data_IF_373635815211
#
_entry.id   IF_373635815211
#
_cell.length_a   1.000
_cell.length_b   1.000
_cell.length_c   1.000
_cell.angle_alpha   90.00
_cell.angle_beta   90.00
_cell.angle_gamma   90.00
#
_symmetry.space_group_name_H-M   'P 1'
#
loop_
_entity.id
_entity.type
_entity.pdbx_description
1 polymer ?
#
# COMPACT_ATOMS: atom_id res chain seq x y z
N UNK A 1 -54.58 9.56 -38.13
CA UNK A 1 -53.14 8.91 -37.74
C UNK A 1 -52.22 9.63 -36.80
N UNK A 2 -52.61 11.19 -36.80
CA UNK A 2 -51.22 11.69 -36.40
C UNK A 2 -51.59 11.87 -34.29
N UNK A 3 -52.62 11.60 -34.02
CA UNK A 3 -52.73 11.72 -32.56
C UNK A 3 -52.10 10.64 -31.74
N UNK A 4 -51.95 9.43 -32.05
CA UNK A 4 -51.42 8.19 -31.87
C UNK A 4 -49.70 8.35 -31.96
N UNK A 5 -49.30 9.17 -33.07
CA UNK A 5 -47.93 9.65 -33.25
C UNK A 5 -47.27 10.36 -32.28
N UNK A 6 -47.99 11.69 -31.85
CA UNK A 6 -47.73 12.81 -31.13
C UNK A 6 -47.76 12.24 -29.60
N UNK A 7 -48.54 11.56 -29.38
CA UNK A 7 -48.89 10.38 -27.74
C UNK A 7 -47.33 9.80 -27.70
N UNK A 8 -46.89 9.25 -28.63
CA UNK A 8 -45.69 8.32 -28.72
C UNK A 8 -44.09 8.81 -28.16
N UNK A 9 -44.32 10.02 -28.97
CA UNK A 9 -43.44 11.08 -28.92
C UNK A 9 -43.17 12.10 -27.54
N UNK A 10 -44.13 12.49 -27.05
CA UNK A 10 -44.63 12.78 -25.35
C UNK A 10 -44.25 11.57 -24.26
N UNK A 11 -44.12 10.58 -24.83
CA UNK A 11 -44.29 9.31 -23.56
C UNK A 11 -42.22 9.00 -23.63
N UNK A 12 -42.00 8.82 -24.97
CA UNK A 12 -40.14 9.15 -25.08
C UNK A 12 -39.58 10.03 -24.44
N UNK A 13 -39.86 11.72 -24.47
CA UNK A 13 -39.71 12.53 -23.91
C UNK A 13 -39.99 12.79 -22.27
N UNK A 14 -41.16 11.95 -21.68
CA UNK A 14 -40.93 11.95 -20.38
C UNK A 14 -39.79 10.98 -19.68
N UNK A 15 -39.21 9.68 -20.83
CA UNK A 15 -38.22 9.05 -20.04
C UNK A 15 -37.31 9.71 -20.08
N UNK A 16 -36.35 10.88 -21.16
CA UNK A 16 -35.60 11.15 -20.25
C UNK A 16 -35.15 12.61 -19.67
N UNK A 17 -36.18 12.27 -18.82
CA UNK A 17 -36.07 13.80 -17.83
C UNK A 17 -35.99 12.83 -16.37
N UNK A 18 -35.95 11.57 -16.24
CA UNK A 18 -35.31 11.02 -14.92
C UNK A 18 -34.20 10.78 -14.34
N UNK A 19 -33.04 11.33 -15.02
CA UNK A 19 -31.89 10.82 -15.42
C UNK A 19 -31.16 11.61 -14.38
N UNK A 20 -31.56 12.84 -13.66
CA UNK A 20 -30.11 13.01 -12.42
C UNK A 20 -31.46 12.81 -11.37
N UNK A 21 -30.86 11.91 -10.08
CA UNK A 21 -31.37 11.56 -8.83
C UNK A 21 -30.01 11.17 -7.98
N UNK A 22 -29.36 12.11 -7.22
CA UNK A 22 -28.60 11.63 -6.61
C UNK A 22 -28.56 10.69 -5.70
N UNK A 23 -27.47 9.42 -5.36
CA UNK A 23 -27.49 8.38 -4.99
C UNK A 23 -28.12 9.13 -2.81
N UNK A 24 -28.84 8.12 -2.20
CA UNK A 24 -29.24 8.72 -0.99
C UNK A 24 -28.50 8.11 -0.51
N UNK A 25 -28.29 8.29 0.66
CA UNK A 25 -27.92 7.53 2.12
C UNK A 25 -29.11 6.66 2.54
N UNK A 26 -28.75 5.10 2.78
CA UNK A 26 -29.62 4.30 3.78
C UNK A 26 -29.84 4.62 5.27
N UNK A 27 -29.05 5.10 5.51
CA UNK A 27 -28.84 5.47 6.84
C UNK A 27 -29.48 6.62 7.51
N UNK A 28 -29.16 7.43 7.07
CA UNK A 28 -29.20 9.03 6.99
C UNK A 28 -30.55 9.72 6.48
N UNK A 29 -30.70 9.14 5.29
CA UNK A 29 -31.53 9.43 4.21
C UNK A 29 -31.05 10.75 3.35
N UNK A 30 -29.80 11.13 3.49
CA UNK A 30 -29.55 12.64 3.01
C UNK A 30 -29.05 12.04 1.67
N UNK A 31 -28.64 13.01 0.40
CA UNK A 31 -27.78 12.51 -0.46
C UNK A 31 -26.70 12.84 -0.55
N UNK A 32 -25.98 11.94 -1.20
CA UNK A 32 -24.49 11.90 -1.51
C UNK A 32 -24.21 13.21 -2.54
N UNK A 33 -23.09 13.34 -2.80
CA UNK A 33 -22.20 14.38 -3.66
C UNK A 33 -22.95 15.45 -3.69
N UNK A 34 -23.63 16.24 -2.71
CA UNK A 34 -24.47 17.12 -2.59
C UNK A 34 -23.93 18.53 -1.85
N UNK A 35 -23.41 19.44 -2.36
CA UNK A 35 -22.62 20.80 -2.02
C UNK A 35 -23.46 21.41 -1.17
N UNK A 36 -25.24 21.08 -1.19
CA UNK A 36 -25.93 22.02 0.06
C UNK A 36 -26.32 20.96 0.77
N UNK A 37 -25.70 20.06 1.28
CA UNK A 37 -26.01 18.92 1.98
C UNK A 37 -24.56 18.92 2.95
N UNK A 38 -23.81 19.92 3.06
CA UNK A 38 -22.40 19.84 3.66
C UNK A 38 -21.68 19.05 2.63
N UNK A 39 -21.67 18.37 1.56
CA UNK A 39 -20.82 17.90 0.30
C UNK A 39 -20.36 16.74 1.04
N UNK A 40 -21.10 16.00 1.51
CA UNK A 40 -20.33 14.22 2.44
C UNK A 40 -20.22 13.40 0.62
N UNK A 41 -18.93 13.29 0.36
CA UNK A 41 -18.56 12.67 -0.41
C UNK A 41 -18.89 10.97 -0.97
N UNK A 42 -19.58 10.37 -1.73
CA UNK A 42 -19.14 9.09 -1.75
C UNK A 42 -18.52 8.92 -3.38
N UNK A 43 -16.90 8.79 -3.52
CA UNK A 43 -16.26 8.06 -4.73
C UNK A 43 -16.83 6.51 -5.21
N UNK A 44 -16.81 6.86 -6.62
CA UNK A 44 -17.42 5.30 -7.07
C UNK A 44 -15.93 4.27 -6.83
N UNK A 45 -16.30 3.13 -6.41
CA UNK A 45 -15.23 2.17 -5.82
C UNK A 45 -15.89 0.93 -6.12
N UNK A 46 -15.32 0.21 -7.29
CA UNK A 46 -15.06 -1.14 -7.89
C UNK A 46 -14.25 -2.68 -7.23
N UNK A 47 -13.14 -2.03 -7.16
CA UNK A 47 -12.12 -3.05 -6.46
C UNK A 47 -10.95 -1.90 -5.94
N UNK A 48 -9.80 -2.51 -5.32
CA UNK A 48 -8.63 -2.15 -4.95
C UNK A 48 -8.02 -2.71 -5.61
N UNK A 49 -6.89 -1.67 -6.40
CA UNK A 49 -5.94 -2.16 -7.05
C UNK A 49 -4.91 -3.52 -6.48
N UNK A 50 -4.26 -4.37 -7.06
CA UNK A 50 -2.84 -5.22 -6.33
C UNK A 50 -1.90 -4.14 -6.41
N UNK A 51 -1.07 -4.31 -5.30
CA UNK A 51 0.00 -3.51 -4.96
C UNK A 51 1.29 -4.34 -6.15
N UNK A 52 2.24 -3.71 -6.63
CA UNK A 52 2.98 -4.80 -7.35
C UNK A 52 3.86 -5.91 -5.97
N UNK A 53 3.55 -6.70 -7.19
CA UNK A 53 4.59 -8.24 -6.38
C UNK A 53 3.27 -8.54 -5.95
N UNK A 54 2.36 -8.33 -5.16
CA UNK A 54 1.01 -8.57 -4.32
C UNK A 54 0.45 -9.80 -4.86
N UNK A 55 -0.16 -11.30 -4.47
CA UNK A 55 -1.32 -11.98 -4.84
C UNK A 55 -2.17 -12.22 -3.59
N UNK A 56 -3.13 -12.36 -3.93
CA UNK A 56 -4.19 -12.36 -3.08
C UNK A 56 -4.58 -13.95 -2.22
N UNK A 57 -4.42 -13.53 -0.96
CA UNK A 57 -4.84 -14.62 -0.33
C UNK A 57 -6.41 -15.26 0.37
N UNK A 58 -6.84 -16.01 -0.19
CA UNK A 58 -8.05 -16.31 -0.20
C UNK A 58 -8.31 -16.63 1.22
N UNK A 59 -9.12 -15.81 2.92
CA UNK A 59 -9.87 -15.96 3.82
C UNK A 59 -10.12 -17.71 4.17
N UNK A 60 -9.80 -18.01 5.71
CA UNK A 60 -10.00 -19.56 5.18
C UNK A 60 -10.17 -19.66 6.95
N UNK A 61 -10.16 -20.82 7.16
CA UNK A 61 -9.90 -21.30 8.70
C UNK A 61 -8.83 -22.39 7.95
N UNK A 62 -8.28 -22.46 9.03
CA UNK A 62 -6.72 -23.82 8.89
C UNK A 62 -7.02 -24.30 10.17
N UNK A 63 -6.39 -25.04 10.71
CA UNK A 63 -5.62 -25.63 11.96
C UNK A 63 -3.95 -25.67 11.69
N UNK A 64 -3.73 -24.44 13.27
CA UNK A 64 -2.46 -24.37 13.03
C UNK A 64 -1.91 -24.99 14.35
N UNK A 65 -0.26 -25.40 13.49
CA UNK A 65 0.43 -26.49 14.88
C UNK A 65 0.30 -27.64 14.01
N UNK A 66 1.47 -28.21 14.22
CA UNK A 66 1.72 -30.22 13.98
C UNK A 66 0.18 -31.10 14.05
N UNK A 67 -0.08 -31.46 13.40
CA UNK A 67 -1.43 -32.34 13.48
C UNK A 67 -0.49 -33.66 13.53
N UNK A 68 0.84 -34.18 13.00
CA UNK A 68 0.69 -34.98 12.49
C UNK A 68 1.76 -35.91 13.95
N UNK A 69 2.45 -36.82 14.34
CA UNK A 69 2.93 -37.14 15.44
C UNK A 69 4.44 -37.84 15.07
N UNK A 70 5.57 -37.07 15.68
CA UNK A 70 6.78 -37.12 15.38
C UNK A 70 7.07 -38.39 15.61
N UNK A 71 8.41 -38.94 15.44
CA UNK A 71 9.12 -40.06 15.94
C UNK A 71 9.99 -40.21 17.57
N UNK A 72 9.84 -38.16 17.79
CA UNK A 72 10.29 -38.15 19.17
C UNK A 72 9.25 -37.76 20.13
N UNK A 73 8.25 -38.22 19.62
CA UNK A 73 7.34 -37.55 20.83
C UNK A 73 7.27 -36.59 21.53
N UNK A 74 7.92 -35.06 20.71
CA UNK A 74 8.05 -34.08 21.54
C UNK A 74 6.68 -33.15 20.79
N UNK A 75 6.01 -32.41 22.22
CA UNK A 75 5.16 -32.11 22.40
C UNK A 75 4.87 -30.21 22.53
N UNK A 76 5.51 -29.59 21.79
CA UNK A 76 5.67 -28.44 22.11
C UNK A 76 4.92 -27.50 21.11
N UNK A 77 3.65 -27.83 20.57
CA UNK A 77 2.70 -27.34 19.78
C UNK A 77 1.33 -27.86 19.95
N UNK A 78 0.13 -27.24 20.54
CA UNK A 78 -1.06 -27.66 20.60
C UNK A 78 -1.55 -27.17 19.11
N UNK A 79 -2.65 -27.62 18.87
CA UNK A 79 -3.08 -27.76 17.31
C UNK A 79 -4.35 -26.35 17.65
N UNK A 80 -4.13 -25.34 16.53
CA UNK A 80 -5.41 -24.36 17.26
C UNK A 80 -6.08 -24.05 16.10
N UNK A 81 -7.40 -24.32 15.67
CA UNK A 81 -7.72 -24.07 14.50
C UNK A 81 -8.13 -22.16 14.48
N UNK A 82 -7.50 -21.69 13.60
CA UNK A 82 -7.10 -20.00 13.58
C UNK A 82 -8.05 -19.36 12.35
N UNK A 83 -8.78 -18.65 11.70
CA UNK A 83 -9.49 -18.10 11.07
C UNK A 83 -8.85 -16.77 10.72
N UNK A 84 -8.47 -16.59 9.40
CA UNK A 84 -7.81 -15.66 8.28
C UNK A 84 -8.50 -14.55 7.49
N UNK A 85 -8.47 -13.78 7.66
CA UNK A 85 -9.62 -12.90 6.52
C UNK A 85 -8.48 -13.14 5.06
N UNK A 86 -9.21 -12.91 4.12
CA UNK A 86 -8.48 -12.34 3.12
C UNK A 86 -7.47 -11.43 2.61
N UNK A 87 -6.13 -11.92 2.23
CA UNK A 87 -5.30 -10.48 2.39
C UNK A 87 -4.40 -10.66 1.30
N UNK A 88 -3.74 -9.51 1.08
CA UNK A 88 -2.46 -9.73 0.14
C UNK A 88 -0.94 -10.01 0.68
N UNK A 89 -0.03 -10.93 0.57
CA UNK A 89 1.33 -11.33 0.39
C UNK A 89 1.67 -11.25 -0.93
N UNK A 90 3.22 -10.84 -0.65
CA UNK A 90 4.21 -10.87 -1.47
C UNK A 90 4.30 -12.36 -2.01
N UNK A 91 4.37 -12.70 -3.61
CA UNK A 91 4.64 -13.37 -4.34
C UNK A 91 5.86 -14.31 -3.70
N UNK A 92 6.99 -14.05 -3.48
CA UNK A 92 8.53 -13.87 -3.65
C UNK A 92 8.75 -13.09 -2.22
N UNK A 93 10.15 -13.86 -1.72
CA UNK A 93 10.92 -13.12 -0.44
C UNK A 93 11.55 -11.99 -1.17
N UNK A 94 11.49 -10.96 -0.42
CA UNK A 94 12.38 -9.29 -0.60
C UNK A 94 13.79 -9.69 -1.16
N UNK A 95 14.35 -9.39 -1.91
CA UNK A 95 15.46 -9.37 -3.10
C UNK A 95 16.64 -8.39 -2.57
N UNK A 96 17.73 -9.01 -2.60
CA UNK A 96 18.92 -8.57 -2.15
C UNK A 96 18.59 -7.02 -2.98
N UNK A 97 18.53 -7.25 -4.35
CA UNK A 97 18.25 -5.63 -5.27
C UNK A 97 17.22 -4.94 -4.40
N UNK A 98 15.88 -5.38 -4.29
CA UNK A 98 14.88 -4.28 -3.52
C UNK A 98 15.23 -3.74 -2.37
N UNK A 99 16.08 -4.59 -1.23
CA UNK A 99 16.96 -3.86 -0.17
C UNK A 99 17.60 -2.91 -0.81
N UNK A 100 18.82 -3.33 -1.56
CA UNK A 100 19.30 -1.82 -2.29
C UNK A 100 19.04 -0.70 -2.53
N UNK A 101 17.52 -1.13 -3.36
CA UNK A 101 16.53 0.47 -3.45
C UNK A 101 16.48 1.06 -2.51
N UNK A 102 16.01 0.11 -1.37
CA UNK A 102 15.70 0.90 0.12
C UNK A 102 17.32 1.54 0.44
N UNK A 103 18.44 1.19 0.61
CA UNK A 103 19.07 1.43 0.93
C UNK A 103 20.02 3.01 -0.12
N UNK A 104 19.90 2.95 -1.56
CA UNK A 104 20.13 3.60 -1.98
C UNK A 104 18.77 5.17 -1.90
N UNK A 105 17.21 4.49 -1.74
CA UNK A 105 16.45 5.88 -1.46
C UNK A 105 16.49 6.65 -0.33
N UNK A 106 17.20 5.98 1.07
CA UNK A 106 18.03 6.28 2.68
C UNK A 106 18.99 7.33 1.95
N UNK A 107 20.16 6.85 1.50
CA UNK A 107 21.14 7.54 1.62
C UNK A 107 21.24 8.68 0.67
N UNK A 108 20.23 8.62 -0.39
CA UNK A 108 19.52 10.13 -1.20
C UNK A 108 18.65 10.98 -0.39
N UNK A 109 17.92 10.72 0.27
CA UNK A 109 16.94 11.23 1.39
C UNK A 109 17.65 11.68 2.45
N UNK A 110 18.69 10.99 3.20
CA UNK A 110 19.23 11.16 4.80
C UNK A 110 20.44 11.36 4.68
N UNK A 111 21.32 10.61 3.42
CA UNK A 111 22.55 10.67 3.75
C UNK A 111 23.60 11.86 4.23
N UNK A 112 22.71 13.07 3.69
CA UNK A 112 23.76 14.57 4.19
C UNK A 112 23.29 15.07 5.75
N UNK A 113 22.17 14.20 6.25
CA UNK A 113 22.04 15.37 7.86
C UNK A 113 21.74 13.66 8.71
N UNK A 114 21.35 12.86 8.27
CA UNK A 114 21.23 11.96 9.12
C UNK A 114 21.63 10.84 8.13
N UNK A 115 23.21 10.25 8.47
CA UNK A 115 23.62 9.34 8.30
C UNK A 115 23.86 7.69 8.91
N UNK A 116 23.29 8.17 9.97
CA UNK A 116 22.63 6.87 11.45
C UNK A 116 21.93 6.22 10.75
N UNK A 117 20.70 6.59 9.74
CA UNK A 117 19.62 6.02 9.04
C UNK A 117 20.12 4.94 8.35
N UNK A 118 20.64 5.31 7.24
CA UNK A 118 21.45 4.71 6.15
C UNK A 118 22.34 3.37 6.58
N UNK A 119 22.84 3.88 8.01
CA UNK A 119 24.17 2.70 8.66
C UNK A 119 23.28 1.42 9.45
N UNK A 120 22.12 1.75 10.13
CA UNK A 120 21.00 1.15 10.80
C UNK A 120 20.27 0.31 10.17
N UNK A 121 20.19 0.78 8.59
CA UNK A 121 19.33 -0.27 7.59
C UNK A 121 20.35 -1.09 6.78
N UNK A 122 21.51 -1.28 7.36
CA UNK A 122 22.73 -2.27 6.75
C UNK A 122 22.40 -3.70 7.38
N UNK A 123 22.03 -4.59 6.46
CA UNK A 123 22.16 -5.89 7.18
C UNK A 123 23.24 -6.27 7.71
N UNK A 124 23.19 -7.06 8.76
CA UNK A 124 24.19 -7.83 9.48
C UNK A 124 25.20 -8.82 8.56
N UNK A 125 26.53 -8.32 7.99
CA UNK A 125 27.00 -9.42 7.49
C UNK A 125 28.00 -10.71 8.22
N UNK A 126 28.02 -10.36 9.94
CA UNK A 126 28.57 -11.26 10.22
C UNK A 126 27.67 -12.62 10.73
N UNK A 127 26.75 -12.88 10.39
CA UNK A 127 25.53 -13.80 10.18
C UNK A 127 26.04 -15.32 9.24
N UNK A 128 26.80 -14.76 8.25
CA UNK A 128 27.57 -15.57 7.57
C UNK A 128 28.74 -16.59 7.87
N UNK A 129 29.36 -15.68 9.21
CA UNK A 129 30.73 -16.19 9.64
C UNK A 129 30.23 -17.51 10.78
N UNK A 130 31.27 -18.51 10.03
CA UNK A 130 31.42 -19.58 11.37
C UNK A 130 32.51 -20.21 11.60
N UNK A 131 33.05 -20.96 12.65
CA UNK A 131 34.44 -20.89 13.17
C UNK A 131 35.34 -21.89 12.48
N UNK A 132 34.57 -22.96 11.33
CA UNK A 132 34.99 -23.83 10.67
C UNK A 132 34.59 -24.29 9.40
N UNK A 133 33.58 -22.50 8.80
CA UNK A 133 33.23 -22.92 7.58
C UNK A 133 34.48 -21.68 6.72
N UNK A 134 34.15 -22.10 5.42
CA UNK A 134 35.20 -20.69 4.62
C UNK A 134 33.78 -19.84 4.07
N UNK A 135 33.30 -18.90 4.50
CA UNK A 135 31.79 -18.41 3.83
C UNK A 135 32.61 -17.02 3.72
N UNK A 136 34.14 -16.62 3.58
CA UNK A 136 34.10 -15.38 3.22
C UNK A 136 33.98 -14.27 2.01
N UNK A 137 33.82 -15.40 1.06
CA UNK A 137 32.80 -14.93 0.23
C UNK A 137 31.44 -14.38 0.25
N UNK A 138 30.43 -14.17 0.65
CA UNK A 138 29.22 -14.67 1.05
C UNK A 138 29.40 -12.78 2.20
N UNK A 139 29.92 -12.87 2.58
CA UNK A 139 30.20 -11.57 3.71
C UNK A 139 30.41 -10.60 3.02
N UNK A 140 31.46 -10.47 1.83
CA UNK A 140 31.81 -9.23 0.93
C UNK A 140 30.79 -9.38 -0.47
N UNK A 141 30.59 -10.37 -1.31
CA UNK A 141 29.34 -10.12 -2.41
C UNK A 141 27.57 -10.42 -2.05
N UNK A 142 27.42 -11.23 -0.85
CA UNK A 142 25.97 -11.58 -1.23
C UNK A 142 25.34 -10.31 -1.14
N UNK A 143 25.07 -9.12 -0.61
CA UNK A 143 24.22 -8.00 -0.85
C UNK A 143 24.65 -7.17 -2.12
N UNK A 144 25.57 -7.62 -2.62
CA UNK A 144 25.99 -6.28 -3.76
C UNK A 144 26.69 -7.01 -5.00
N UNK A 145 26.95 -7.94 -4.84
CA UNK A 145 27.58 -8.43 -5.99
C UNK A 145 26.28 -9.39 -6.66
N UNK A 146 26.06 -8.91 -8.84
CA UNK A 146 25.12 -8.85 -9.74
C UNK A 146 24.48 -10.54 -9.44
N UNK A 147 25.83 -11.74 -9.11
CA UNK A 147 24.60 -13.26 -8.89
C UNK A 147 24.14 -13.38 -7.85
N UNK A 148 24.14 -12.41 -6.98
CA UNK A 148 23.20 -12.68 -5.37
C UNK A 148 22.08 -11.34 -5.81
N UNK A 149 21.70 -10.92 -6.72
CA UNK A 149 21.03 -9.80 -6.64
C UNK A 149 19.25 -10.26 -6.68
N UNK A 150 19.02 -11.40 -6.86
CA UNK A 150 17.13 -11.94 -7.14
C UNK A 150 17.37 -12.84 -6.17
N UNK A 151 18.50 -13.04 -5.05
CA UNK A 151 18.56 -14.18 -3.66
C UNK A 151 17.98 -12.98 -2.54
N UNK A 152 17.24 -13.94 -1.69
CA UNK A 152 16.63 -13.50 -0.45
C UNK A 152 18.26 -12.34 0.57
N UNK A 153 17.20 -11.13 0.80
CA UNK A 153 17.93 -10.96 1.64
C UNK A 153 18.26 -11.04 3.45
N UNK A 154 19.77 -11.46 3.58
CA UNK A 154 20.31 -12.02 4.84
C UNK A 154 20.45 -11.10 6.14
N UNK A 155 20.60 -11.47 7.03
CA UNK A 155 20.98 -10.79 8.26
C UNK A 155 19.98 -9.44 8.56
N UNK A 156 19.04 -9.43 8.26
CA UNK A 156 18.22 -8.35 8.57
C UNK A 156 17.43 -8.51 9.69
N UNK A 157 16.95 -7.48 10.78
CA UNK A 157 15.94 -7.45 12.25
C UNK A 157 14.97 -7.07 11.59
N UNK A 158 14.06 -7.82 12.55
CA UNK A 158 12.39 -7.13 12.73
C UNK A 158 11.69 -5.68 12.67
N UNK A 159 12.91 -4.75 13.53
CA UNK A 159 12.59 -3.52 13.08
C UNK A 159 12.86 -3.18 11.36
N UNK A 160 14.33 -3.50 11.44
CA UNK A 160 14.79 -2.82 9.92
C UNK A 160 13.57 -3.40 8.68
N UNK A 161 12.97 -4.73 8.94
CA UNK A 161 12.24 -5.40 8.56
C UNK A 161 10.86 -4.15 8.10
N UNK A 162 10.44 -4.35 9.52
CA UNK A 162 9.43 -2.89 9.76
C UNK A 162 9.52 -1.60 8.81
N UNK A 163 10.83 -0.89 8.96
CA UNK A 163 10.78 0.39 8.45
C UNK A 163 10.72 0.15 6.97
N UNK A 164 11.28 -1.46 6.52
CA UNK A 164 11.14 -1.19 5.28
C UNK A 164 9.93 -1.38 4.37
N UNK A 165 8.86 -2.13 4.95
CA UNK A 165 7.48 -2.42 4.97
C UNK A 165 6.84 -0.57 4.55
N UNK A 166 7.43 0.25 5.73
CA UNK A 166 7.06 1.48 6.03
C UNK A 166 7.40 2.37 4.52
N UNK A 167 8.74 2.01 4.48
CA UNK A 167 9.33 2.63 3.19
C UNK A 167 8.82 2.32 1.78
N UNK A 168 8.29 1.46 1.67
CA UNK A 168 7.68 0.56 0.23
C UNK A 168 5.98 1.00 0.60
N UNK A 169 5.28 0.79 1.22
CA UNK A 169 4.13 1.85 1.80
C UNK A 169 3.85 3.35 1.22
N UNK A 170 5.56 4.27 1.48
CA UNK A 170 5.43 5.00 1.02
C UNK A 170 5.55 5.17 -0.52
N UNK A 171 6.83 4.49 -0.95
CA UNK A 171 6.97 4.29 -2.60
C UNK A 171 5.81 4.49 -3.19
N UNK A 172 5.13 3.34 -3.60
CA UNK A 172 3.61 2.72 -3.66
C UNK A 172 2.80 3.74 -4.13
N UNK A 173 2.60 4.13 -2.67
CA UNK A 173 1.39 5.22 -2.76
C UNK A 173 2.02 6.51 -3.25
N UNK A 174 3.01 6.97 -3.23
CA UNK A 174 3.53 8.07 -3.79
C UNK A 174 3.27 7.77 -5.60
N UNK A 175 3.84 6.47 -6.15
CA UNK A 175 3.85 6.18 -7.33
C UNK A 175 2.20 6.18 -7.82
N UNK A 176 1.16 5.66 -7.27
CA UNK A 176 0.04 5.71 -7.36
C UNK A 176 -0.54 7.19 -7.74
N UNK A 177 -0.29 8.30 -6.57
CA UNK A 177 -0.68 9.92 -7.23
C UNK A 177 -0.19 10.70 -8.05
N UNK A 178 1.57 9.57 -8.65
CA UNK A 178 2.34 10.23 -9.95
C UNK A 178 1.26 9.82 -10.68
N UNK A 179 0.82 8.76 -10.86
CA UNK A 179 -0.01 7.70 -11.75
C UNK A 179 -1.37 8.30 -12.16
N UNK A 180 -2.09 8.57 -11.27
CA UNK A 180 -3.31 9.85 -11.75
C UNK A 180 -3.05 11.22 -11.47
N UNK A 181 -1.39 12.03 -11.54
CA UNK A 181 -1.31 13.06 -12.14
C UNK A 181 -2.14 13.91 -11.08
N UNK A 182 -1.59 13.58 -9.95
CA UNK A 182 -1.68 14.96 -8.53
C UNK A 182 -0.16 15.12 -8.38
N UNK A 183 0.37 14.76 -8.29
CA UNK A 183 1.85 14.51 -8.07
C UNK A 183 2.67 14.33 -9.48
N UNK A 184 3.86 15.25 -9.64
CA UNK A 184 4.82 15.28 -10.42
C UNK A 184 6.05 13.91 -9.86
N UNK A 185 6.93 13.57 -10.58
CA UNK A 185 7.91 12.83 -10.13
C UNK A 185 9.12 13.62 -9.82
N UNK A 186 9.14 13.76 -8.37
CA UNK A 186 9.93 14.99 -7.93
C UNK A 186 11.45 13.86 -7.09
N UNK A 187 12.70 13.40 -7.75
CA UNK A 187 13.77 13.21 -7.59
C UNK A 187 14.57 13.87 -6.70
N UNK A 188 14.36 15.09 -6.43
CA UNK A 188 15.12 15.53 -5.60
C UNK A 188 14.80 15.90 -4.11
N UNK A 189 14.07 14.82 -3.58
CA UNK A 189 13.58 15.11 -2.22
C UNK A 189 14.72 14.49 -1.04
N UNK A 190 14.89 15.42 0.14
CA UNK A 190 15.75 15.47 0.53
C UNK A 190 14.72 15.50 2.23
N UNK A 191 15.62 14.87 3.09
CA UNK A 191 15.16 14.81 4.96
C UNK A 191 14.11 15.42 4.82
N UNK A 192 13.44 16.24 5.91
CA UNK A 192 11.87 16.23 6.06
C UNK A 192 10.51 16.44 4.91
N UNK A 193 11.61 17.09 3.70
CA UNK A 193 10.85 16.89 2.81
C UNK A 193 10.77 15.78 1.53
N UNK A 194 10.22 14.76 2.05
CA UNK A 194 9.75 13.54 1.75
C UNK A 194 8.50 12.96 1.55
N UNK A 195 8.18 12.26 0.83
CA UNK A 195 6.79 11.83 0.80
C UNK A 195 6.55 10.87 1.65
N UNK A 196 5.65 11.16 2.69
CA UNK A 196 5.37 10.15 3.50
C UNK A 196 3.74 9.99 3.41
N UNK A 197 2.70 9.25 3.52
CA UNK A 197 1.81 8.36 3.34
C UNK A 197 0.90 9.53 4.78
N UNK A 198 1.61 9.20 5.92
CA UNK A 198 1.03 10.02 6.86
C UNK A 198 0.92 11.86 6.60
N UNK A 199 1.96 11.86 6.25
CA UNK A 199 2.10 13.37 5.93
C UNK A 199 1.23 13.69 4.68
N UNK A 200 0.78 13.09 4.01
CA UNK A 200 0.42 13.54 2.76
C UNK A 200 -1.34 13.57 3.10
N UNK A 201 -1.90 12.27 4.05
CA UNK A 201 -2.78 12.19 4.75
C UNK A 201 -3.14 13.48 5.58
N UNK A 202 -2.02 13.52 6.60
CA UNK A 202 -2.38 15.45 7.31
C UNK A 202 -2.40 16.40 6.55
N UNK A 203 -2.22 16.41 5.51
CA UNK A 203 -2.30 17.75 4.70
C UNK A 203 -0.83 18.40 5.21
N UNK A 204 -0.09 17.69 5.36
CA UNK A 204 1.22 18.24 5.81
C UNK A 204 2.49 18.17 4.73
N UNK A 205 2.55 17.67 4.05
CA UNK A 205 2.90 17.64 2.63
C UNK A 205 2.87 18.08 1.08
N UNK A 206 3.57 18.99 0.55
CA UNK A 206 3.29 20.06 -0.21
C UNK A 206 3.76 19.82 -1.19
N UNK A 207 5.21 18.84 -1.10
CA UNK A 207 6.29 19.52 -2.20
C UNK A 207 6.12 18.33 -3.54
N UNK A 208 6.07 18.67 -4.56
CA UNK A 208 6.18 17.71 -5.59
C UNK A 208 4.37 17.41 -6.13
N UNK A 209 3.51 18.51 -5.47
CA UNK A 209 2.04 18.57 -6.04
C UNK A 209 1.84 18.81 -7.30
N UNK A 210 1.62 18.11 -8.65
CA UNK A 210 0.63 18.93 -9.59
C UNK A 210 -0.27 20.04 -9.45
N UNK A 211 -1.06 19.17 -8.82
CA UNK A 211 -2.51 19.86 -8.58
C UNK A 211 -3.14 19.82 -6.90
N UNK A 212 -3.46 20.72 -7.06
CA UNK A 212 -3.93 21.56 -5.18
C UNK A 212 -4.48 20.28 -4.74
N UNK A 213 -5.37 19.54 -5.29
CA UNK A 213 -6.20 18.38 -5.12
C UNK A 213 -7.15 17.55 -5.83
N UNK A 214 -8.24 16.98 -5.87
CA UNK A 214 -9.64 16.90 -6.28
C UNK A 214 -10.56 18.00 -5.66
N UNK A 215 -11.29 17.63 -6.77
CA UNK A 215 -12.90 18.50 -6.28
C UNK A 215 -13.31 18.08 -5.02
N UNK A 216 -13.45 19.31 -4.11
CA UNK A 216 -14.53 19.07 -2.89
C UNK A 216 -15.56 19.58 -2.79
N UNK A 217 -17.04 18.58 -2.82
CA UNK A 217 -18.14 18.95 -2.59
C UNK A 217 -18.36 20.14 -1.41
N UNK A 218 -17.76 20.02 -0.49
CA UNK A 218 -17.92 20.91 1.20
C UNK A 218 -18.61 22.36 0.58
N UNK A 219 -19.46 23.01 0.91
CA UNK A 219 -19.61 24.46 0.46
C UNK A 219 -18.48 25.30 0.92
N UNK A 220 -17.58 25.30 1.76
CA UNK A 220 -16.25 26.06 2.46
C UNK A 220 -14.76 26.02 1.80
N UNK A 221 -14.49 24.99 0.53
CA UNK A 221 -13.37 24.65 0.07
C UNK A 221 -13.42 23.91 -1.35
N UNK A 222 -12.80 24.65 -2.51
CA UNK A 222 -13.03 24.17 -3.24
C UNK A 222 -12.14 22.87 -3.96
N UNK A 223 -11.20 22.53 -2.88
CA UNK A 223 -10.19 21.14 -3.29
C UNK A 223 -10.07 20.76 -2.03
N UNK A 224 -9.72 19.21 -1.86
CA UNK A 224 -9.25 18.10 -1.28
C UNK A 224 -7.72 17.44 -1.83
N UNK A 225 -7.22 16.99 -0.97
CA UNK A 225 -6.41 15.30 -1.14
C UNK A 225 -7.27 14.55 -1.29
N UNK A 226 -6.86 13.65 -1.64
CA UNK A 226 -6.85 12.27 -1.91
C UNK A 226 -7.16 11.74 -0.20
N UNK A 227 -7.84 10.18 0.15
CA UNK A 227 -8.30 10.13 1.22
C UNK A 227 -8.52 8.57 1.22
N UNK A 228 -8.22 7.96 2.42
CA UNK A 228 -8.39 6.41 2.23
C UNK A 228 -9.54 6.28 1.41
N UNK A 229 -10.63 6.73 1.86
CA UNK A 229 -12.02 6.33 1.93
C UNK A 229 -12.34 6.62 -0.20
N UNK A 230 -11.41 7.19 -0.86
CA UNK A 230 -11.99 7.45 -2.41
C UNK A 230 -11.14 6.12 -2.46
N UNK A 231 -10.71 4.84 -1.97
CA UNK A 231 -9.81 3.94 -2.33
C UNK A 231 -8.84 3.74 -3.41
N UNK A 232 -8.52 4.72 -4.04
CA UNK A 232 -7.39 5.30 -4.33
C UNK A 232 -6.04 4.64 -3.55
N UNK A 233 -5.52 5.13 -2.77
CA UNK A 233 -4.25 4.49 -1.87
C UNK A 233 -4.33 2.97 -1.68
N UNK A 234 -3.22 2.60 -1.15
CA UNK A 234 -3.48 1.41 -0.58
C UNK A 234 -3.08 1.62 0.49
N UNK A 235 -3.46 0.09 1.42
CA UNK A 235 -3.37 -0.04 2.58
C UNK A 235 -1.66 -0.36 3.18
N UNK A 236 -1.29 0.12 4.15
CA UNK A 236 0.36 -0.20 4.87
C UNK A 236 0.15 -1.68 4.63
N UNK A 237 1.74 -1.51 4.13
CA UNK A 237 2.76 -2.88 4.14
C UNK A 237 3.25 -2.99 5.24
N UNK A 238 2.82 -3.97 5.84
CA UNK A 238 3.58 -4.73 7.57
C UNK A 238 3.77 -6.34 7.48
N UNK A 239 4.29 -6.68 8.60
CA UNK A 239 4.79 -8.20 8.33
C UNK A 239 3.76 -8.98 8.53
N UNK A 240 3.52 -10.28 8.34
CA UNK A 240 2.46 -11.15 8.28
C UNK A 240 2.45 -12.07 10.14
N UNK A 241 1.19 -11.69 10.17
CA UNK A 241 1.16 -12.31 12.15
C UNK A 241 1.58 -13.78 12.13
N UNK A 242 1.46 -14.41 13.29
CA UNK A 242 1.72 -15.68 13.02
C UNK A 242 0.50 -16.68 12.84
N UNK A 243 -0.52 -16.34 12.22
CA UNK A 243 -1.75 -17.26 11.62
C UNK A 243 -1.52 -16.14 9.98
N UNK A 244 -1.02 -15.71 9.60
CA UNK A 244 -0.98 -15.48 8.24
C UNK A 244 0.21 -15.75 7.51
N UNK A 245 1.33 -16.44 8.35
CA UNK A 245 2.47 -16.84 7.63
C UNK A 245 2.28 -18.77 7.63
#
# INVERSE_FOLDING_TARGET
MDFARNIGTLMIGALLFSSCQFEKSGATGWNYNDSKNGGFEKAPFEEQETGPGLILIEGGQFTMGRVTDDLTHDWDNIPRTVTVSSFYMDEVEVTNFYWLEYLYWLDRVFGADYPEIYKKALPDTLVWRSKLAYNEPYLEYYLRHPAYRDYPVVGINWLQANDYCAWRTDRVNELILIREGLFEHYPNQINEDHFTTDAYLAAQYESGKRVDGVEDFNPNRDTRNIRMEDGILLPRYRLPTEAEW
#
